data_IF_160829024855
#
_entry.id   IF_160829024855
#
_cell.length_a   1.000
_cell.length_b   1.000
_cell.length_c   1.000
_cell.angle_alpha   90.00
_cell.angle_beta   90.00
_cell.angle_gamma   90.00
#
_symmetry.space_group_name_H-M   'P 1'
#
loop_
_entity.id
_entity.type
_entity.pdbx_description
1 polymer ?
#
# COMPACT_ATOMS: atom_id res chain seq x y z
N UNK A 1 -18.65 16.91 0.23
CA UNK A 1 -17.25 17.24 0.43
C UNK A 1 -16.55 15.82 1.01
N UNK A 2 -17.42 14.34 1.71
CA UNK A 2 -17.09 13.03 1.38
C UNK A 2 -17.06 12.05 -0.04
N UNK A 3 -17.75 13.21 -1.03
CA UNK A 3 -17.86 12.17 -2.16
C UNK A 3 -16.42 12.14 -2.72
N UNK A 4 -15.35 13.06 -2.78
CA UNK A 4 -14.81 13.79 -3.33
C UNK A 4 -13.14 12.68 -2.99
N UNK A 5 -13.38 12.60 -1.80
CA UNK A 5 -12.20 11.47 -1.09
C UNK A 5 -12.55 10.21 -1.10
N UNK A 6 -13.99 10.12 -1.89
CA UNK A 6 -14.17 8.26 -1.72
C UNK A 6 -13.38 8.13 -2.99
N UNK A 7 -13.90 9.07 -4.02
CA UNK A 7 -13.53 8.91 -5.26
C UNK A 7 -11.88 8.58 -5.35
N UNK A 8 -11.06 9.45 -4.75
CA UNK A 8 -10.09 9.61 -4.86
C UNK A 8 -9.18 8.34 -4.58
N UNK A 9 -9.69 7.45 -3.59
CA UNK A 9 -8.84 6.19 -2.79
C UNK A 9 -9.81 4.88 -3.75
N UNK A 10 -11.07 5.42 -4.73
CA UNK A 10 -11.44 4.49 -5.35
C UNK A 10 -10.66 3.76 -6.71
N UNK A 11 -10.48 4.69 -7.23
CA UNK A 11 -9.13 4.77 -8.04
C UNK A 11 -8.11 4.01 -8.14
N UNK A 12 -7.37 4.19 -6.94
CA UNK A 12 -6.27 3.48 -6.57
C UNK A 12 -6.45 1.94 -6.46
N UNK A 13 -7.79 2.13 -6.13
CA UNK A 13 -8.33 0.28 -5.12
C UNK A 13 -8.93 -0.19 -6.82
N UNK A 14 -9.21 0.35 -7.47
CA UNK A 14 -9.52 -0.23 -9.09
C UNK A 14 -8.49 -0.61 -9.66
N UNK A 15 -7.54 -0.04 -9.76
CA UNK A 15 -5.84 0.18 -10.27
C UNK A 15 -5.32 -1.55 -9.49
N UNK A 16 -5.62 -1.55 -8.28
CA UNK A 16 -5.10 -2.44 -7.55
C UNK A 16 -5.76 -3.68 -7.81
N UNK A 17 -7.14 -3.83 -7.68
CA UNK A 17 -7.60 -4.59 -8.37
C UNK A 17 -7.87 -5.26 -9.42
N UNK A 18 -7.57 -4.37 -10.48
CA UNK A 18 -7.21 -4.81 -12.03
C UNK A 18 -5.78 -5.69 -12.35
N UNK A 19 -5.25 -5.23 -11.03
CA UNK A 19 -3.92 -5.52 -11.34
C UNK A 19 -3.52 -6.98 -10.56
N UNK A 20 -4.13 -7.23 -9.04
CA UNK A 20 -4.14 -8.41 -8.17
C UNK A 20 -5.24 -9.18 -9.14
N UNK A 21 -6.31 -8.98 -9.19
CA UNK A 21 -6.94 -10.11 -9.55
C UNK A 21 -7.05 -10.42 -10.88
N UNK A 22 -6.77 -9.47 -11.83
CA UNK A 22 -6.52 -9.85 -13.17
C UNK A 22 -6.76 -11.05 -13.74
N UNK A 23 -5.77 -12.06 -12.67
CA UNK A 23 -5.94 -13.54 -13.00
C UNK A 23 -6.80 -14.19 -12.17
N UNK A 24 -7.61 -13.56 -11.48
CA UNK A 24 -8.95 -14.18 -10.61
C UNK A 24 -8.63 -14.92 -9.53
N UNK A 25 -7.10 -15.53 -9.12
CA UNK A 25 -6.78 -16.97 -8.80
C UNK A 25 -5.36 -16.32 -7.87
N UNK A 26 -5.46 -16.51 -6.17
CA UNK A 26 -4.37 -16.55 -5.57
C UNK A 26 -3.52 -17.50 -5.42
N UNK A 27 -2.46 -17.57 -5.48
CA UNK A 27 -1.62 -18.78 -5.95
C UNK A 27 -1.37 -19.53 -4.17
N UNK A 28 -1.68 -19.23 -3.15
CA UNK A 28 -2.20 -19.92 -2.23
C UNK A 28 -3.63 -20.46 -1.53
N UNK A 29 -3.86 -21.83 -1.16
CA UNK A 29 -4.83 -22.46 -1.19
C UNK A 29 -5.28 -21.83 0.51
N UNK A 30 -4.99 -21.37 1.33
CA UNK A 30 -5.25 -20.64 2.60
C UNK A 30 -4.97 -19.98 2.88
N UNK A 31 -6.30 -19.14 3.52
CA UNK A 31 -6.39 -17.86 4.11
C UNK A 31 -5.05 -17.09 4.81
N UNK A 32 -4.30 -17.74 5.61
CA UNK A 32 -3.04 -17.11 6.06
C UNK A 32 -2.25 -16.76 4.83
N UNK A 33 -2.04 -17.99 3.95
CA UNK A 33 -1.10 -17.14 2.52
C UNK A 33 -1.97 -16.35 1.85
N UNK A 34 -2.92 -16.20 1.31
CA UNK A 34 -4.07 -15.30 0.89
C UNK A 34 -3.81 -13.85 1.15
N UNK A 35 -3.76 -13.69 2.93
CA UNK A 35 -3.85 -12.81 3.55
C UNK A 35 -2.24 -12.10 3.24
N UNK A 36 -1.28 -13.35 2.58
CA UNK A 36 -0.03 -12.48 2.91
C UNK A 36 0.36 -12.44 1.64
N UNK A 37 -0.40 -12.58 0.55
CA UNK A 37 -0.23 -12.23 -0.74
C UNK A 37 -0.81 -10.60 -0.94
N UNK A 38 -2.15 -10.37 -0.54
CA UNK A 38 -3.13 -9.52 -0.48
C UNK A 38 -2.25 -8.13 0.63
N UNK A 39 -1.50 -8.49 1.58
CA UNK A 39 -0.45 -7.62 1.99
C UNK A 39 0.69 -7.20 0.98
N UNK A 40 1.40 -8.20 0.28
CA UNK A 40 2.49 -8.07 -0.68
C UNK A 40 1.98 -7.48 -1.59
N UNK A 41 0.93 -7.56 -1.95
CA UNK A 41 -0.03 -6.89 -3.72
C UNK A 41 -0.27 -4.93 -3.28
N UNK A 42 -0.39 -5.39 -2.15
CA UNK A 42 -1.06 -3.59 -1.53
C UNK A 42 0.74 -2.73 -1.37
N UNK A 43 1.47 -3.48 -0.85
CA UNK A 43 2.61 -3.11 -0.68
C UNK A 43 3.73 -2.29 -1.77
N UNK A 44 3.43 -3.68 -2.73
CA UNK A 44 4.06 -3.49 -3.94
C UNK A 44 3.37 -2.17 -4.82
N UNK A 45 2.21 -2.50 -4.92
CA UNK A 45 1.42 -0.82 -5.43
C UNK A 45 1.67 0.29 -4.47
N UNK A 46 1.77 0.48 -3.44
CA UNK A 46 2.26 1.29 -2.31
C UNK A 46 3.67 1.82 -2.92
N UNK A 47 4.46 1.07 -3.09
CA UNK A 47 6.06 1.29 -3.28
C UNK A 47 6.53 1.84 -4.90
N UNK A 48 4.93 1.37 -5.73
CA UNK A 48 5.32 1.53 -6.98
C UNK A 48 5.01 2.57 -7.38
N UNK A 49 3.52 3.46 -6.50
CA UNK A 49 3.17 4.79 -6.33
C UNK A 49 3.75 5.60 -5.82
N UNK A 50 4.74 5.27 -4.46
CA UNK A 50 4.87 6.17 -4.16
C UNK A 50 6.88 6.55 -4.59
N UNK A 51 6.98 5.48 -5.79
CA UNK A 51 8.36 5.69 -6.71
C UNK A 51 8.08 6.48 -7.94
N UNK A 52 6.71 6.83 -8.40
CA UNK A 52 5.63 7.27 -9.60
C UNK A 52 5.73 9.06 -9.02
N UNK A 53 5.27 9.01 -7.73
CA UNK A 53 5.31 10.73 -6.93
C UNK A 53 6.38 11.23 -6.60
N UNK A 54 7.27 10.07 -5.68
CA UNK A 54 8.18 11.01 -5.31
C UNK A 54 9.74 10.99 -6.28
N UNK A 55 9.60 10.00 -6.95
CA UNK A 55 11.09 9.33 -7.55
C UNK A 55 11.65 8.29 -6.64
N UNK A 56 12.60 7.33 -7.09
CA UNK A 56 13.31 6.49 -6.30
C UNK A 56 14.37 7.07 -5.46
N UNK A 57 15.31 7.86 -5.95
CA UNK A 57 16.66 8.36 -5.45
C UNK A 57 15.92 9.36 -3.71
N UNK A 58 14.83 9.98 -4.15
CA UNK A 58 14.26 11.03 -2.94
C UNK A 58 13.72 9.60 -2.10
N UNK A 59 13.03 8.61 -2.47
CA UNK A 59 12.36 7.52 -1.37
C UNK A 59 13.63 6.82 -0.50
N UNK A 60 14.12 6.43 -1.10
CA UNK A 60 15.88 6.13 -1.20
C UNK A 60 16.56 7.18 0.19
N UNK A 61 16.39 8.32 -0.24
CA UNK A 61 17.12 9.54 0.58
C UNK A 61 16.27 9.39 1.99
N UNK A 62 15.56 9.28 2.06
CA UNK A 62 14.15 9.56 3.11
C UNK A 62 14.07 8.12 4.00
N UNK A 63 14.38 6.96 3.22
CA UNK A 63 14.48 5.84 3.93
C UNK A 63 15.67 6.22 4.28
N UNK A 64 16.88 6.31 3.88
CA UNK A 64 18.18 6.28 5.18
C UNK A 64 18.17 7.44 5.72
N UNK A 65 16.97 8.20 5.81
CA UNK A 65 17.27 9.25 6.93
C UNK A 65 16.16 8.75 7.89
N UNK A 66 15.69 8.06 8.70
CA UNK A 66 14.70 7.54 8.99
C UNK A 66 15.68 6.37 10.51
N UNK A 67 16.49 6.91 10.94
CA UNK A 67 17.79 5.97 11.83
C UNK A 67 17.01 6.54 13.59
N UNK A 68 15.70 7.48 13.68
CA UNK A 68 15.38 7.46 14.93
C UNK A 68 13.71 8.28 14.69
N UNK A 69 12.91 7.64 13.73
CA UNK A 69 11.50 8.29 14.34
C UNK A 69 11.17 7.72 15.34
N UNK A 70 10.16 8.23 16.54
CA UNK A 70 9.69 7.70 17.47
C UNK A 70 8.38 6.85 17.24
N UNK A 71 8.72 5.74 17.54
CA UNK A 71 7.58 5.03 17.28
C UNK A 71 5.87 5.37 17.24
N UNK A 72 5.40 5.68 16.44
CA UNK A 72 4.22 5.72 16.43
C UNK A 72 3.03 4.87 17.57
N UNK A 73 3.39 5.03 18.30
CA UNK A 73 2.62 4.51 19.63
C UNK A 73 0.74 4.98 18.77
N UNK A 74 0.44 4.12 18.87
CA UNK A 74 -0.65 4.08 18.95
C UNK A 74 -1.58 4.56 20.59
N UNK A 75 -1.41 5.65 20.92
CA UNK A 75 -2.14 5.96 22.19
C UNK A 75 -3.05 7.17 21.89
N UNK A 76 -4.25 6.68 22.17
CA UNK A 76 -5.38 7.66 22.60
C UNK A 76 -6.27 8.47 20.63
N UNK A 77 -7.37 7.81 20.75
CA UNK A 77 -8.50 8.43 21.05
C UNK A 77 -9.66 7.47 21.15
N UNK A 78 -10.22 7.65 22.47
CA UNK A 78 -11.44 6.22 22.94
C UNK A 78 -10.86 4.91 23.21
#
# INVERSE_FOLDING_TARGET
MMVNRRSIVEHPFGNLKQWIFGNGRFLSRQLKGTRAEMALAVQAYNLKRAIQVLGAQKLMALSKRLPNSPCVSQTDTH
#
